data_IF_936646044526
#
_entry.id   IF_936646044526
#
_cell.length_a   1.000
_cell.length_b   1.000
_cell.length_c   1.000
_cell.angle_alpha   90.00
_cell.angle_beta   90.00
_cell.angle_gamma   90.00
#
_symmetry.space_group_name_H-M   'P 1'
#
loop_
_entity.id
_entity.type
_entity.pdbx_description
1 polymer ?
#
# COMPACT_ATOMS: atom_id res chain seq x y z
N UNK A 1 69.51 -22.37 58.09
CA UNK A 1 69.55 -23.36 57.05
C UNK A 1 69.23 -22.90 55.20
N UNK A 2 70.31 -22.64 54.41
CA UNK A 2 70.41 -22.85 53.09
C UNK A 2 69.09 -22.30 52.63
N UNK A 3 68.75 -21.62 51.83
CA UNK A 3 69.55 -20.71 50.60
C UNK A 3 68.74 -22.33 49.40
N UNK A 4 68.25 -21.33 48.13
CA UNK A 4 68.54 -21.19 46.68
C UNK A 4 68.43 -22.25 45.77
N UNK A 5 67.43 -22.20 44.33
CA UNK A 5 68.02 -22.50 43.00
C UNK A 5 66.98 -23.08 42.49
N UNK A 6 65.96 -22.71 41.30
CA UNK A 6 65.64 -22.41 40.34
C UNK A 6 66.92 -23.15 39.18
N UNK A 7 65.94 -23.56 37.84
CA UNK A 7 65.97 -23.48 36.97
C UNK A 7 65.88 -24.86 36.14
N UNK A 8 64.62 -24.09 35.48
CA UNK A 8 64.36 -24.99 33.81
C UNK A 8 65.34 -25.73 33.36
N UNK A 9 64.92 -27.07 32.84
CA UNK A 9 65.67 -27.51 31.74
C UNK A 9 64.39 -28.24 30.61
N UNK A 10 64.53 -27.51 29.02
CA UNK A 10 64.04 -28.01 28.02
C UNK A 10 64.23 -28.98 27.42
N UNK A 11 62.73 -29.37 26.11
CA UNK A 11 63.41 -29.81 25.35
C UNK A 11 63.76 -31.33 24.80
N UNK A 12 63.06 -32.26 23.87
CA UNK A 12 63.28 -33.33 23.15
C UNK A 12 62.02 -33.57 21.99
N UNK A 13 61.45 -32.45 20.87
CA UNK A 13 61.32 -32.91 19.61
C UNK A 13 60.76 -34.15 19.20
N UNK A 14 59.68 -34.26 18.70
CA UNK A 14 59.08 -34.61 17.77
C UNK A 14 59.91 -35.99 16.53
N UNK A 15 59.15 -36.80 15.61
CA UNK A 15 57.52 -36.71 14.98
C UNK A 15 57.42 -38.37 14.31
N UNK A 16 56.15 -38.16 13.99
CA UNK A 16 55.99 -38.75 12.97
C UNK A 16 54.27 -38.38 12.73
N UNK A 17 53.62 -38.08 11.24
CA UNK A 17 52.65 -37.52 10.62
C UNK A 17 51.50 -39.03 10.18
N UNK A 18 50.21 -38.40 10.18
CA UNK A 18 49.83 -38.45 8.92
C UNK A 18 47.67 -38.46 9.32
N UNK A 19 47.26 -37.41 9.08
CA UNK A 19 46.14 -36.89 8.47
C UNK A 19 44.67 -36.83 9.18
N UNK A 20 44.00 -36.51 9.75
CA UNK A 20 43.31 -34.97 9.23
C UNK A 20 42.66 -33.98 9.85
N UNK A 21 43.21 -32.59 10.24
CA UNK A 21 42.81 -31.26 9.28
C UNK A 21 40.71 -31.34 9.69
N UNK A 22 40.21 -30.83 10.18
CA UNK A 22 40.51 -29.00 10.36
C UNK A 22 39.75 -28.32 11.52
N UNK A 23 40.03 -27.43 12.48
CA UNK A 23 39.81 -26.30 12.63
C UNK A 23 38.14 -25.92 13.34
N UNK A 24 38.58 -25.61 15.17
CA UNK A 24 37.37 -24.45 15.35
C UNK A 24 37.61 -23.21 14.51
N UNK A 25 36.61 -22.67 14.30
CA UNK A 25 36.16 -21.14 14.44
C UNK A 25 35.03 -20.56 15.14
N UNK A 26 36.15 -20.02 16.16
CA UNK A 26 34.98 -18.85 17.07
C UNK A 26 34.63 -17.83 15.85
N UNK A 27 33.41 -17.50 15.54
CA UNK A 27 33.02 -16.38 14.83
C UNK A 27 33.12 -15.31 15.92
N UNK A 28 33.89 -14.31 15.38
CA UNK A 28 33.50 -13.23 16.39
C UNK A 28 32.95 -12.14 15.17
N UNK A 29 32.01 -11.56 16.14
CA UNK A 29 31.23 -10.69 15.39
C UNK A 29 32.28 -9.06 15.54
N UNK A 30 32.94 -8.88 14.38
CA UNK A 30 33.55 -7.46 13.91
C UNK A 30 32.89 -6.80 12.96
N UNK A 31 32.66 -5.67 13.10
CA UNK A 31 31.49 -5.03 12.24
C UNK A 31 31.56 -4.63 10.82
N UNK A 32 30.77 -4.76 10.38
CA UNK A 32 31.08 -4.74 9.18
C UNK A 32 29.69 -3.24 8.75
N UNK A 33 29.62 -2.48 8.11
CA UNK A 33 28.61 -0.72 8.15
C UNK A 33 27.58 -1.61 6.99
N UNK A 34 26.91 -2.75 7.16
CA UNK A 34 25.63 -3.46 6.17
C UNK A 34 24.19 -2.34 6.67
N UNK A 35 24.72 -1.71 5.33
CA UNK A 35 23.27 -0.98 4.44
C UNK A 35 21.96 -2.18 4.65
N UNK A 36 21.19 -1.91 5.73
CA UNK A 36 20.39 -2.70 5.82
C UNK A 36 18.87 -2.47 5.00
N UNK A 37 18.79 -3.58 4.03
CA UNK A 37 18.08 -3.54 3.11
C UNK A 37 16.61 -3.98 4.02
N UNK A 38 16.04 -3.38 4.50
CA UNK A 38 14.60 -4.19 5.07
C UNK A 38 13.68 -4.59 3.60
N UNK A 39 14.07 -5.52 3.55
CA UNK A 39 13.33 -7.00 2.93
C UNK A 39 11.68 -6.15 3.24
N UNK A 40 10.93 -5.60 2.21
CA UNK A 40 9.57 -5.56 2.90
C UNK A 40 8.85 -6.36 2.73
N UNK A 41 8.36 -7.69 3.85
CA UNK A 41 7.47 -8.66 3.80
C UNK A 41 6.34 -8.12 2.86
N UNK A 42 6.11 -8.99 1.85
CA UNK A 42 4.54 -8.98 1.54
C UNK A 42 3.91 -9.23 3.12
N UNK A 43 2.84 -8.35 2.60
CA UNK A 43 1.45 -8.00 3.72
C UNK A 43 0.54 -9.05 3.60
N UNK A 44 1.08 -10.46 2.33
CA UNK A 44 0.81 -11.91 2.33
C UNK A 44 1.80 -12.90 2.59
N UNK A 45 1.43 -13.06 3.95
CA UNK A 45 1.83 -14.28 4.78
C UNK A 45 2.72 -15.37 3.42
N UNK A 46 4.07 -15.59 3.57
CA UNK A 46 4.46 -16.39 2.43
C UNK A 46 3.82 -17.86 2.45
N UNK A 47 3.09 -18.22 3.65
CA UNK A 47 2.09 -19.35 3.64
C UNK A 47 1.20 -19.70 3.14
N UNK A 48 0.75 -18.78 2.15
CA UNK A 48 -0.55 -18.78 0.93
C UNK A 48 -1.81 -19.02 1.60
N UNK A 49 -1.64 -18.31 2.53
CA UNK A 49 -3.40 -18.45 3.39
C UNK A 49 -3.47 -17.07 3.39
N UNK A 50 -5.29 -16.62 3.24
CA UNK A 50 -5.26 -15.43 3.34
C UNK A 50 -5.63 -14.77 4.42
N UNK A 51 -4.65 -14.33 5.14
CA UNK A 51 -3.80 -13.46 6.62
C UNK A 51 -3.70 -12.62 6.22
N UNK A 52 -4.26 -11.48 6.23
CA UNK A 52 -3.52 -10.18 5.79
C UNK A 52 -3.01 -9.90 7.32
N UNK A 53 -1.73 -9.63 7.38
CA UNK A 53 -1.44 -8.34 8.14
C UNK A 53 -1.47 -7.28 8.54
N UNK A 54 -2.47 -7.56 9.58
CA UNK A 54 -2.25 -5.73 10.15
C UNK A 54 -0.53 -4.84 9.82
N UNK A 55 -1.31 -3.43 9.94
CA UNK A 55 0.34 -2.43 9.90
C UNK A 55 1.04 -2.67 10.75
N UNK A 56 0.07 -3.04 12.07
CA UNK A 56 1.29 -3.32 13.41
C UNK A 56 2.05 -4.50 13.41
N UNK A 57 1.41 -5.31 12.55
CA UNK A 57 2.14 -6.99 12.62
C UNK A 57 3.54 -6.54 11.34
N UNK A 58 3.02 -6.08 10.38
CA UNK A 58 4.05 -5.73 9.67
C UNK A 58 5.35 -4.42 9.97
N UNK A 59 5.02 -3.55 10.69
CA UNK A 59 6.00 -2.90 11.73
C UNK A 59 6.84 -2.97 12.68
N UNK A 60 6.12 -4.33 13.64
CA UNK A 60 6.49 -5.07 14.01
C UNK A 60 7.81 -6.29 13.96
N UNK A 61 7.33 -6.27 12.97
CA UNK A 61 7.96 -7.79 11.85
C UNK A 61 7.95 -9.12 12.59
N UNK A 62 6.34 -9.33 12.75
CA UNK A 62 5.50 -10.65 13.55
C UNK A 62 6.80 -11.14 14.59
N UNK A 63 7.17 -10.14 15.42
CA UNK A 63 8.47 -10.86 16.20
C UNK A 63 7.64 -11.57 17.42
N UNK A 64 6.10 -11.50 17.47
CA UNK A 64 5.32 -12.85 18.28
C UNK A 64 4.23 -12.96 17.81
N UNK A 65 4.66 -14.85 16.63
CA UNK A 65 3.56 -15.27 15.98
C UNK A 65 2.13 -15.60 16.94
N UNK A 66 1.20 -15.23 16.93
CA UNK A 66 0.59 -15.40 17.41
C UNK A 66 0.32 -17.07 17.20
N UNK A 67 -0.32 -17.47 18.23
CA UNK A 67 -0.18 -19.07 17.52
C UNK A 67 -1.75 -19.10 17.80
N UNK A 68 -2.61 -18.62 17.27
CA UNK A 68 -3.91 -18.77 16.86
C UNK A 68 -3.93 -18.07 15.11
N UNK A 69 -3.51 -18.74 14.30
CA UNK A 69 -3.87 -18.19 12.97
C UNK A 69 -5.06 -16.89 13.00
N UNK A 70 -4.75 -15.98 12.75
CA UNK A 70 -5.68 -14.52 12.46
C UNK A 70 -6.32 -15.34 11.29
N UNK A 71 -7.97 -14.81 11.60
CA UNK A 71 -8.85 -14.76 10.90
C UNK A 71 -9.00 -14.85 9.74
N UNK A 72 -9.31 -15.49 8.45
CA UNK A 72 -9.69 -15.01 6.83
C UNK A 72 -10.24 -13.70 7.18
N UNK A 73 -8.78 -12.22 6.03
CA UNK A 73 -9.67 -11.31 5.86
C UNK A 73 -9.52 -11.18 4.52
N UNK A 74 -10.23 -10.18 4.04
CA UNK A 74 -10.28 -9.89 2.69
C UNK A 74 -9.21 -9.01 2.40
N UNK A 75 -8.65 -9.31 0.93
CA UNK A 75 -7.37 -8.54 0.31
C UNK A 75 -7.71 -7.52 0.33
N UNK A 76 -9.26 -6.99 -0.05
CA UNK A 76 -9.98 -6.51 -0.82
C UNK A 76 -9.72 -6.34 -2.52
N UNK A 77 -9.99 -5.46 -3.08
CA UNK A 77 -9.82 -5.22 -4.69
C UNK A 77 -8.82 -4.17 -4.82
N UNK A 78 -8.01 -3.93 -6.11
CA UNK A 78 -7.11 -3.42 -6.48
C UNK A 78 -8.26 -2.10 -7.44
N UNK A 79 -7.18 -0.77 -7.27
CA UNK A 79 -7.31 0.47 -8.19
C UNK A 79 -8.12 0.10 -9.39
N UNK A 80 -7.64 -0.51 -10.16
CA UNK A 80 -8.03 -1.43 -11.69
C UNK A 80 -9.70 -1.78 -11.73
N UNK A 81 -9.81 -2.49 -10.30
CA UNK A 81 -11.50 -2.79 -10.10
C UNK A 81 -12.28 -1.94 -9.65
N UNK A 82 -11.96 -0.86 -9.27
CA UNK A 82 -13.01 0.08 -8.60
C UNK A 82 -12.91 1.59 -10.04
N UNK A 83 -11.97 0.93 -10.95
CA UNK A 83 -11.86 2.00 -11.93
C UNK A 83 -13.19 1.86 -12.96
N UNK A 84 -13.45 0.59 -12.71
CA UNK A 84 -14.59 0.28 -14.22
C UNK A 84 -15.87 0.61 -13.60
N UNK A 85 -17.02 0.96 -14.50
CA UNK A 85 -18.10 1.54 -13.74
C UNK A 85 -19.10 0.22 -13.96
N UNK A 86 -19.01 -1.26 -14.54
CA UNK A 86 -19.67 -2.51 -14.21
C UNK A 86 -19.88 -2.82 -12.42
N UNK A 87 -18.38 -1.79 -11.84
CA UNK A 87 -18.53 -2.44 -9.95
C UNK A 87 -19.01 -1.60 -9.11
N UNK A 88 -19.73 -0.60 -9.97
CA UNK A 88 -20.38 0.90 -9.17
C UNK A 88 -21.12 0.07 -8.09
N UNK A 89 -21.98 -0.78 -8.88
CA UNK A 89 -23.06 -1.95 -7.46
C UNK A 89 -21.97 -2.25 -6.42
N UNK A 90 -21.07 -2.44 -6.19
CA UNK A 90 -20.14 -2.96 -5.45
C UNK A 90 -19.58 -1.57 -4.26
N UNK A 91 -19.77 -0.13 -4.92
CA UNK A 91 -19.84 0.35 -3.74
C UNK A 91 -20.55 0.99 -2.69
N UNK A 92 -20.53 0.26 -1.65
CA UNK A 92 -21.04 0.40 -0.30
C UNK A 92 -20.70 1.65 0.41
N UNK A 93 -21.35 2.07 1.00
CA UNK A 93 -20.99 3.57 1.62
C UNK A 93 -20.62 4.91 1.07
N UNK A 94 -20.19 4.75 -0.01
CA UNK A 94 -19.52 5.91 -1.10
C UNK A 94 -20.94 5.67 -2.29
N UNK A 95 -21.03 7.08 -2.72
CA UNK A 95 -21.20 7.45 -3.73
C UNK A 95 -21.16 7.30 -5.06
N UNK A 96 -21.37 6.25 -6.20
CA UNK A 96 -20.36 6.52 -7.59
C UNK A 96 -20.75 7.63 -8.53
N UNK A 97 -19.79 8.06 -9.20
CA UNK A 97 -20.44 9.27 -9.98
C UNK A 97 -21.29 8.67 -11.27
N UNK A 98 -22.09 9.55 -11.54
CA UNK A 98 -22.82 9.30 -12.79
C UNK A 98 -22.62 9.60 -13.99
N UNK A 99 -22.52 8.84 -15.04
CA UNK A 99 -21.60 8.83 -16.25
C UNK A 99 -22.63 9.31 -17.39
N UNK A 100 -22.62 10.06 -18.16
CA UNK A 100 -23.07 10.44 -19.55
C UNK A 100 -22.83 10.40 -21.04
N UNK A 101 -23.35 9.78 -21.53
CA UNK A 101 -22.64 9.85 -23.38
C UNK A 101 -22.14 8.51 -23.19
N UNK A 102 -22.20 7.47 -22.16
CA UNK A 102 -21.16 6.35 -22.08
C UNK A 102 -21.93 5.11 -22.46
N UNK A 103 -21.26 4.52 -23.52
CA UNK A 103 -22.11 3.10 -24.21
C UNK A 103 -21.83 2.25 -22.89
N UNK A 104 -23.04 1.84 -23.24
CA UNK A 104 -23.47 0.40 -22.35
C UNK A 104 -22.36 -0.67 -21.75
N UNK A 105 -21.49 -0.99 -22.97
CA UNK A 105 -20.68 -1.78 -22.92
C UNK A 105 -19.37 -1.87 -22.86
N UNK A 106 -18.43 -0.84 -22.48
CA UNK A 106 -17.00 -1.02 -22.15
C UNK A 106 -16.34 -1.46 -21.99
N UNK A 107 -15.58 -2.95 -21.94
CA UNK A 107 -14.32 -3.23 -21.45
C UNK A 107 -13.46 -2.35 -20.81
N UNK A 108 -13.10 -2.09 -19.23
CA UNK A 108 -12.31 -1.00 -18.51
C UNK A 108 -13.36 0.05 -19.32
N UNK A 109 -12.12 1.22 -19.40
CA UNK A 109 -12.96 2.41 -19.43
C UNK A 109 -13.54 2.69 -21.14
N UNK A 110 -13.32 1.71 -22.47
CA UNK A 110 -13.62 2.16 -23.37
C UNK A 110 -13.94 3.28 -24.12
N UNK A 111 -13.40 4.16 -24.03
CA UNK A 111 -13.42 5.57 -24.89
C UNK A 111 -14.20 6.91 -23.51
N UNK A 112 -14.48 6.34 -22.19
CA UNK A 112 -14.96 7.40 -20.97
C UNK A 112 -13.64 8.12 -21.12
N UNK A 113 -14.22 9.35 -21.19
CA UNK A 113 -13.15 10.59 -20.70
C UNK A 113 -13.69 11.00 -19.44
N UNK A 114 -12.89 12.19 -18.52
CA UNK A 114 -13.09 13.14 -17.76
C UNK A 114 -14.09 13.88 -17.89
N UNK A 115 -15.03 14.00 -19.62
CA UNK A 115 -16.34 15.01 -19.52
C UNK A 115 -17.23 13.98 -19.63
N UNK A 116 -17.22 12.36 -19.74
CA UNK A 116 -18.22 12.19 -19.24
C UNK A 116 -18.89 12.05 -18.16
N UNK A 117 -18.18 12.53 -17.11
CA UNK A 117 -18.79 12.53 -15.92
C UNK A 117 -19.74 13.90 -15.35
N UNK A 118 -20.96 13.23 -15.09
CA UNK A 118 -22.21 14.42 -14.83
C UNK A 118 -22.17 14.41 -12.89
N UNK A 119 -21.91 13.55 -12.37
CA UNK A 119 -21.85 13.88 -11.01
C UNK A 119 -20.04 13.07 -10.20
N UNK A 120 -19.36 13.87 -10.01
CA UNK A 120 -18.37 13.51 -9.21
C UNK A 120 -19.07 11.99 -8.17
N UNK A 121 -19.74 12.19 -7.66
CA UNK A 121 -19.76 11.47 -6.29
C UNK A 121 -19.45 12.15 -4.92
N UNK A 122 -19.18 11.05 -4.42
CA UNK A 122 -17.84 10.87 -3.31
C UNK A 122 -16.35 11.68 -3.38
N UNK A 123 -16.37 12.93 -3.07
CA UNK A 123 -15.07 13.08 -3.52
C UNK A 123 -13.93 13.50 -2.64
N UNK A 124 -12.50 13.30 -3.27
CA UNK A 124 -11.45 13.30 -2.63
C UNK A 124 -11.19 13.95 -1.15
N UNK A 125 -11.71 15.27 -1.34
CA UNK A 125 -11.77 16.50 -0.35
C UNK A 125 -12.90 16.20 0.74
N UNK A 126 -14.27 15.71 0.62
CA UNK A 126 -14.56 15.02 1.41
C UNK A 126 -14.26 13.85 2.61
N UNK A 127 -13.06 12.94 1.74
CA UNK A 127 -12.66 11.84 2.64
C UNK A 127 -11.51 12.49 3.34
N UNK A 128 -10.62 12.53 2.83
CA UNK A 128 -9.05 13.30 2.75
C UNK A 128 -8.76 14.72 3.36
N UNK A 129 -9.99 15.61 3.41
CA UNK A 129 -9.82 16.66 3.79
C UNK A 129 -8.54 17.27 2.31
N UNK A 130 -8.46 19.01 2.60
CA UNK A 130 -7.46 19.33 2.20
C UNK A 130 -6.01 19.59 2.19
N UNK A 131 -5.98 17.94 2.78
CA UNK A 131 -4.76 17.45 2.40
C UNK A 131 -4.25 16.95 1.31
N UNK A 132 -5.29 15.98 0.20
CA UNK A 132 -5.35 15.53 -0.68
C UNK A 132 -5.67 16.89 -1.61
N UNK A 133 -6.46 17.72 -1.50
CA UNK A 133 -6.57 18.76 -2.37
C UNK A 133 -5.28 19.47 -3.13
N UNK A 134 -4.30 19.58 -1.85
CA UNK A 134 -2.97 20.45 -2.01
C UNK A 134 -1.86 18.85 -2.87
N UNK A 135 -2.36 17.66 -3.13
CA UNK A 135 -1.42 16.90 -4.34
C UNK A 135 -2.22 17.37 -5.15
N UNK A 136 -3.37 16.96 -5.04
CA UNK A 136 -4.00 17.22 -7.05
C UNK A 136 -3.97 18.62 -7.31
N UNK A 137 -3.66 19.66 -6.65
CA UNK A 137 -3.07 21.47 -6.93
C UNK A 137 -2.08 21.21 -8.02
N UNK A 138 -0.94 20.29 -7.72
CA UNK A 138 0.16 20.31 -8.65
C UNK A 138 0.10 20.27 -9.55
N UNK A 139 -0.92 19.38 -10.57
CA UNK A 139 -1.36 19.66 -12.40
C UNK A 139 -2.23 21.16 -11.88
N UNK A 140 -1.41 22.14 -12.56
CA UNK A 140 -1.86 23.14 -13.60
C UNK A 140 -2.38 22.87 -14.42
N UNK A 141 -3.35 21.42 -15.08
CA UNK A 141 -3.63 21.62 -16.05
C UNK A 141 -4.93 21.60 -15.80
N UNK A 142 -5.74 22.85 -15.80
CA UNK A 142 -6.89 23.20 -15.85
C UNK A 142 -7.74 22.76 -16.97
N UNK A 143 -8.40 21.65 -17.19
CA UNK A 143 -8.69 21.28 -18.46
C UNK A 143 -10.31 21.89 -18.24
N UNK A 144 -10.83 22.79 -18.81
CA UNK A 144 -12.01 23.63 -18.88
C UNK A 144 -12.98 22.08 -19.58
N UNK A 145 -13.27 21.01 -18.39
CA UNK A 145 -14.48 20.13 -19.19
C UNK A 145 -15.48 21.15 -19.93
N UNK A 146 -15.90 21.02 -21.06
CA UNK A 146 -17.46 21.10 -21.17
C UNK A 146 -18.44 19.97 -20.78
N UNK A 147 -18.85 21.08 -19.89
CA UNK A 147 -20.43 19.91 -19.33
C UNK A 147 -20.91 19.83 -20.36
N UNK A 148 -20.68 18.30 -20.84
CA UNK A 148 -22.13 18.10 -21.54
C UNK A 148 -23.12 16.78 -20.74
N UNK A 149 -24.04 16.98 -20.61
CA UNK A 149 -25.09 16.37 -20.12
C UNK A 149 -25.97 16.20 -19.11
N UNK A 150 -25.78 17.24 -17.93
CA UNK A 150 -26.31 17.29 -16.73
C UNK A 150 -26.91 18.66 -16.74
N UNK A 151 -27.82 19.56 -17.10
CA UNK A 151 -28.41 20.50 -17.12
C UNK A 151 -27.77 21.60 -16.15
N UNK A 152 -26.45 21.81 -16.23
CA UNK A 152 -25.86 23.59 -15.83
C UNK A 152 -24.48 23.89 -16.40
N UNK A 153 -24.70 24.57 -17.03
CA UNK A 153 -23.34 25.69 -17.79
C UNK A 153 -22.45 25.11 -17.32
N UNK A 154 -21.10 26.28 -18.55
CA UNK A 154 -19.68 25.63 -17.88
C UNK A 154 -19.37 25.58 -16.60
N UNK A 155 -18.85 24.30 -16.03
CA UNK A 155 -18.15 23.99 -15.12
C UNK A 155 -16.20 24.07 -14.83
N UNK A 156 -15.69 24.64 -14.57
CA UNK A 156 -14.53 24.27 -13.91
C UNK A 156 -14.14 23.45 -13.00
N UNK A 157 -13.90 22.01 -13.33
CA UNK A 157 -13.25 21.29 -11.93
C UNK A 157 -12.26 21.42 -11.70
N UNK A 158 -12.25 22.07 -10.17
CA UNK A 158 -10.82 22.63 -10.14
C UNK A 158 -10.24 21.07 -9.26
N UNK A 159 -9.03 21.30 -8.85
CA UNK A 159 -8.25 19.95 -8.38
C UNK A 159 -9.11 19.37 -6.88
N UNK A 160 -9.76 20.34 -6.03
CA UNK A 160 -10.52 19.67 -5.25
C UNK A 160 -11.76 18.68 -5.12
N UNK A 161 -12.19 19.25 -6.70
CA UNK A 161 -13.51 18.72 -7.14
C UNK A 161 -13.84 17.25 -7.39
N UNK A 162 -12.25 16.45 -7.50
CA UNK A 162 -12.42 14.88 -8.30
C UNK A 162 -12.67 14.38 -7.33
N UNK A 163 -13.78 13.17 -8.08
CA UNK A 163 -14.32 12.33 -7.69
C UNK A 163 -13.23 11.02 -6.75
N UNK A 164 -13.83 9.86 -5.90
CA UNK A 164 -12.71 8.97 -5.47
C UNK A 164 -12.62 8.32 -7.23
N UNK A 165 -13.97 7.91 -7.69
CA UNK A 165 -13.60 7.67 -9.17
C UNK A 165 -12.72 7.97 -10.06
N UNK A 166 -13.14 9.56 -10.38
CA UNK A 166 -12.33 10.15 -11.31
C UNK A 166 -10.81 10.08 -10.75
N UNK A 167 -10.12 10.15 -9.89
CA UNK A 167 -8.81 9.96 -9.72
C UNK A 167 -8.70 8.61 -10.06
N UNK A 168 -9.57 7.42 -9.61
CA UNK A 168 -9.21 6.04 -10.25
C UNK A 168 -9.22 5.71 -11.80
N UNK A 169 -10.01 6.26 -12.18
CA UNK A 169 -10.19 6.62 -13.76
C UNK A 169 -9.44 7.19 -14.41
N UNK A 170 -8.64 8.13 -14.16
CA UNK A 170 -8.49 9.89 -14.91
C UNK A 170 -7.13 10.10 -13.61
N UNK A 171 -6.08 9.17 -13.58
CA UNK A 171 -5.32 9.33 -12.45
C UNK A 171 -4.18 10.57 -13.49
N UNK A 172 -3.53 10.45 -14.50
CA UNK A 172 -2.97 11.64 -15.06
C UNK A 172 -3.59 12.96 -14.70
N UNK A 173 -4.93 12.79 -15.90
CA UNK A 173 -5.85 13.99 -15.49
C UNK A 173 -6.26 14.95 -13.87
N UNK A 174 -6.27 13.84 -13.25
CA UNK A 174 -6.20 14.04 -11.88
C UNK A 174 -4.77 14.90 -11.09
N UNK A 175 -4.10 14.92 -11.85
CA UNK A 175 -2.71 15.54 -12.31
C UNK A 175 -1.56 14.35 -11.32
N UNK A 176 -1.99 13.04 -10.48
CA UNK A 176 -1.08 12.16 -10.42
C UNK A 176 -0.84 10.49 -11.64
N UNK A 177 -0.53 9.68 -10.77
CA UNK A 177 0.38 8.73 -11.91
C UNK A 177 -0.49 7.39 -11.47
N UNK A 178 -0.73 6.81 -11.85
CA UNK A 178 -0.94 5.54 -11.88
C UNK A 178 -0.18 4.70 -11.10
N UNK A 179 -0.32 4.07 -9.61
CA UNK A 179 0.74 3.43 -8.51
C UNK A 179 0.76 4.45 -7.68
N UNK A 180 0.30 5.66 -7.54
CA UNK A 180 0.58 6.52 -6.41
C UNK A 180 -0.24 6.61 -5.51
N UNK A 181 0.12 6.82 -4.35
CA UNK A 181 -0.36 6.60 -2.83
C UNK A 181 -1.70 7.34 -3.04
N UNK A 182 -2.80 8.25 -3.78
CA UNK A 182 -3.52 8.34 -3.63
C UNK A 182 -4.80 7.93 -4.09
N UNK A 183 -3.94 7.33 -5.56
CA UNK A 183 -4.82 6.12 -6.37
C UNK A 183 -4.92 4.71 -5.40
N UNK A 184 -3.97 4.32 -4.84
CA UNK A 184 -4.33 3.08 -3.58
C UNK A 184 -5.26 3.44 -2.69
N UNK A 185 -4.86 4.97 -2.28
CA UNK A 185 -5.79 5.20 -0.51
C UNK A 185 -7.33 5.08 -1.35
N UNK A 186 -7.30 5.78 -2.64
CA UNK A 186 -9.46 5.91 -2.85
C UNK A 186 -9.65 3.91 -2.85
N UNK A 187 -8.88 3.45 -3.55
CA UNK A 187 -9.16 1.96 -3.58
C UNK A 187 -9.48 1.23 -1.88
N UNK A 188 -8.16 1.30 -1.15
CA UNK A 188 -8.39 1.01 -0.17
C UNK A 188 -9.17 1.70 0.76
N UNK A 189 -9.79 3.19 0.75
CA UNK A 189 -11.21 3.64 1.24
C UNK A 189 -12.70 2.97 0.52
N UNK A 190 -12.65 2.73 -0.49
CA UNK A 190 -13.66 1.70 -0.91
C UNK A 190 -13.74 0.20 -0.37
N UNK A 191 -12.55 -0.47 -0.30
CA UNK A 191 -12.06 -1.68 0.43
C UNK A 191 -12.92 -1.84 1.78
N UNK A 192 -12.25 -0.43 2.45
CA UNK A 192 -12.61 -0.66 4.16
C UNK A 192 -14.20 0.03 4.29
N UNK A 193 -15.00 0.12 3.42
CA UNK A 193 -16.50 0.31 3.16
C UNK A 193 -17.38 -0.76 3.10
N UNK A 194 -16.76 -1.71 1.74
CA UNK A 194 -17.12 -2.76 1.24
C UNK A 194 -17.31 -4.27 1.99
N UNK A 195 -15.83 -4.24 2.35
CA UNK A 195 -15.72 -5.70 3.02
C UNK A 195 -15.48 -5.44 4.78
N UNK A 196 -16.03 -5.55 5.30
CA UNK A 196 -16.14 -5.93 6.85
C UNK A 196 -14.72 -6.54 7.25
N UNK A 197 -14.32 -7.74 6.53
CA UNK A 197 -13.21 -8.33 7.06
C UNK A 197 -12.05 -7.54 6.36
N UNK A 198 -12.56 -6.24 5.73
CA UNK A 198 -10.78 -5.56 5.24
C UNK A 198 -9.55 -5.40 6.42
N UNK A 199 -8.68 -5.27 6.33
CA UNK A 199 -7.50 -5.39 7.13
C UNK A 199 -7.23 -3.88 7.80
N UNK A 200 -7.97 -2.93 7.36
CA UNK A 200 -7.65 -1.77 7.84
C UNK A 200 -9.60 -0.94 7.94
N UNK A 201 -9.49 -0.62 8.90
CA UNK A 201 -10.92 0.22 9.31
C UNK A 201 -10.67 1.75 8.38
N UNK A 202 -12.28 2.22 7.82
CA UNK A 202 -12.19 3.38 7.30
C UNK A 202 -11.31 4.66 7.86
N UNK A 203 -11.60 4.42 9.20
CA UNK A 203 -10.92 5.62 9.78
C UNK A 203 -9.25 5.35 10.08
N UNK A 204 -8.64 4.37 9.93
CA UNK A 204 -6.79 4.16 9.98
C UNK A 204 -6.80 4.77 8.59
N UNK A 205 -7.53 3.91 7.58
CA UNK A 205 -7.05 4.93 5.92
C UNK A 205 -7.20 6.27 5.69
N UNK A 206 -8.14 6.73 6.22
CA UNK A 206 -8.50 8.37 6.18
C UNK A 206 -6.90 8.76 7.25
N UNK A 207 -7.03 8.49 8.36
CA UNK A 207 -5.74 8.89 9.33
C UNK A 207 -4.47 8.55 8.32
N UNK A 208 -4.07 7.71 7.63
CA UNK A 208 -2.84 7.21 7.01
C UNK A 208 -2.86 8.10 5.45
N UNK A 209 -3.99 8.33 5.11
CA UNK A 209 -3.86 9.18 4.17
C UNK A 209 -3.72 10.89 4.21
N UNK A 210 -4.52 11.41 5.42
CA UNK A 210 -3.91 12.29 5.87
C UNK A 210 -2.47 12.92 6.09
N UNK A 211 -1.88 11.87 6.75
CA UNK A 211 -0.36 12.22 7.42
C UNK A 211 0.62 11.79 6.53
N UNK A 212 0.35 10.45 5.58
CA UNK A 212 1.38 10.47 4.06
C UNK A 212 1.29 11.52 3.40
N UNK A 213 0.39 12.10 3.32
CA UNK A 213 -0.13 13.64 2.36
C UNK A 213 0.38 15.01 3.13
N UNK A 214 0.62 14.98 4.52
CA UNK A 214 1.15 16.01 5.36
C UNK A 214 2.26 16.13 5.89
N UNK A 215 2.68 14.92 6.25
CA UNK A 215 3.87 14.96 7.46
C UNK A 215 4.49 13.79 6.52
N UNK A 216 4.61 13.00 5.87
CA UNK A 216 4.96 11.90 4.66
C UNK A 216 5.09 11.14 5.37
N UNK A 217 4.95 10.58 6.68
CA UNK A 217 5.31 9.17 7.52
C UNK A 217 3.52 9.02 8.15
N UNK A 218 2.81 7.47 8.45
CA UNK A 218 2.03 7.59 9.01
C UNK A 218 2.00 6.10 10.34
N UNK A 219 1.90 6.28 11.22
CA UNK A 219 2.21 4.81 11.92
C UNK A 219 0.32 5.06 13.04
N UNK A 220 0.30 3.28 13.02
CA UNK A 220 -0.94 3.31 13.24
C UNK A 220 -1.20 3.49 15.03
N UNK A 221 -2.34 4.14 15.44
CA UNK A 221 -2.45 4.75 16.61
C UNK A 221 -2.24 3.61 17.98
N UNK A 222 -2.50 2.49 17.70
CA UNK A 222 -1.76 1.04 18.14
C UNK A 222 -0.04 1.23 18.56
N UNK A 223 0.60 1.93 17.40
CA UNK A 223 2.30 1.96 17.79
C UNK A 223 2.52 3.66 17.80
N UNK A 224 1.77 4.34 18.03
CA UNK A 224 2.06 5.93 17.73
C UNK A 224 3.22 6.27 18.13
N UNK A 225 3.72 5.56 19.90
CA UNK A 225 4.99 5.79 20.62
C UNK A 225 6.05 5.26 19.84
N UNK A 226 5.91 4.19 19.65
CA UNK A 226 7.12 2.77 18.59
C UNK A 226 7.26 2.73 17.36
N UNK A 227 6.78 3.57 16.59
CA UNK A 227 7.11 3.40 15.41
C UNK A 227 8.34 3.62 15.00
N UNK A 228 8.87 4.83 15.82
CA UNK A 228 10.24 5.66 15.47
C UNK A 228 10.61 5.72 13.83
N UNK A 229 11.84 4.76 13.13
CA UNK A 229 12.59 4.44 11.95
C UNK A 229 11.44 3.72 11.41
N UNK A 230 10.12 2.86 11.80
CA UNK A 230 9.37 1.85 11.22
C UNK A 230 7.93 2.18 10.90
N UNK A 231 8.20 3.80 10.70
CA UNK A 231 6.91 4.40 10.37
C UNK A 231 6.78 4.04 8.82
N UNK A 232 5.47 4.20 8.55
CA UNK A 232 5.24 3.98 6.85
C UNK A 232 5.20 5.00 6.15
N UNK A 233 6.22 5.26 5.14
CA UNK A 233 6.57 6.15 3.93
C UNK A 233 5.48 5.73 3.02
N UNK A 234 4.75 7.15 2.32
CA UNK A 234 4.30 7.16 0.99
C UNK A 234 4.55 5.56 0.33
N UNK A 235 5.39 5.14 0.13
CA UNK A 235 5.89 4.00 -0.82
C UNK A 235 5.72 3.07 -0.19
N UNK A 236 6.24 2.79 0.61
CA UNK A 236 6.31 1.20 2.02
C UNK A 236 4.68 1.37 1.71
N UNK A 237 3.61 2.03 2.21
CA UNK A 237 2.48 2.11 2.35
C UNK A 237 1.66 1.62 1.64
N UNK A 238 2.16 2.07 -0.25
CA UNK A 238 1.58 1.57 -1.26
C UNK A 238 1.98 0.19 -1.44
N UNK A 239 3.34 -0.55 -1.17
CA UNK A 239 3.75 -1.94 -0.99
C UNK A 239 2.37 -2.60 -0.29
N UNK A 240 2.47 -2.15 0.85
CA UNK A 240 1.80 -2.90 1.86
C UNK A 240 0.34 -3.03 1.16
N UNK A 241 -0.59 -1.90 0.46
CA UNK A 241 -1.63 -2.09 -0.20
C UNK A 241 -1.56 -3.14 -1.20
N UNK A 242 -0.76 -2.85 -2.16
CA UNK A 242 -0.57 -3.57 -3.48
C UNK A 242 -0.19 -5.36 -3.13
N UNK A 243 0.75 -5.61 -1.77
CA UNK A 243 0.51 -6.91 -1.46
C UNK A 243 -0.60 -7.37 -0.72
N UNK A 244 -1.63 -6.52 -0.55
CA UNK A 244 -2.82 -7.04 0.36
C UNK A 244 -4.10 -7.31 -0.67
N UNK A 245 -4.14 -6.44 -2.00
CA UNK A 245 -5.18 -7.07 -3.07
C UNK A 245 -5.52 -8.42 -3.27
N UNK A 246 -6.50 -8.86 -3.30
CA UNK A 246 -6.73 -10.32 -3.83
C UNK A 246 -7.22 -10.23 -5.65
N UNK A 247 -7.36 -8.95 -5.76
CA UNK A 247 -7.52 -9.30 -7.06
C UNK A 247 -6.70 -7.69 -7.86
N UNK A 248 -5.73 -8.50 -8.42
CA UNK A 248 -4.89 -7.20 -8.99
C UNK A 248 -5.13 -6.40 -10.43
N UNK A 249 -6.14 -6.79 -10.76
CA UNK A 249 -6.79 -7.15 -12.30
C UNK A 249 -7.82 -5.94 -12.21
N UNK A 250 -7.30 -5.34 -13.74
CA UNK A 250 -8.57 -5.11 -14.73
C UNK A 250 -9.28 -6.29 -15.04
N UNK A 251 -10.61 -6.73 -14.44
CA UNK A 251 -10.56 -7.88 -14.32
C UNK A 251 -11.81 -7.35 -16.33
N UNK A 252 -10.93 -8.05 -17.23
CA UNK A 252 -11.87 -7.89 -18.75
C UNK A 252 -13.43 -8.71 -18.29
N UNK A 253 -14.54 -8.35 -17.76
CA UNK A 253 -15.78 -8.77 -17.37
C UNK A 253 -16.44 -8.63 -18.33
N UNK A 254 -17.05 -8.97 -19.81
CA UNK A 254 -17.67 -9.16 -20.30
C UNK A 254 -19.02 -8.75 -19.60
N UNK A 255 -19.81 -8.18 -19.74
CA UNK A 255 -21.40 -8.75 -19.24
C UNK A 255 -22.34 -8.10 -20.53
N UNK A 256 -21.72 -8.23 -21.46
CA UNK A 256 -23.62 -7.66 -22.52
C UNK A 256 -23.39 -9.09 -23.33
N UNK A 257 -24.15 -9.93 -22.60
CA UNK A 257 -25.26 -10.56 -23.59
C UNK A 257 -26.18 -9.17 -24.45
N UNK A 258 -25.53 -9.19 -25.75
CA UNK A 258 -27.00 -8.85 -26.61
C UNK A 258 -28.12 -9.40 -26.30
N UNK A 259 -29.11 -8.15 -26.18
CA UNK A 259 -30.95 -8.09 -26.42
C UNK A 259 -30.85 -7.89 -28.17
#
# INVERSE_FOLDING_TARGET
>A
MNTHKHIEHDEANQPTQAEAVTRNSRRRLIGGAGVGVLMAVSAKTALGTNICQSPSAMVSGNTSPNRDAPPPCSGGRSPGFWRNPQHFNAWVGATPPTLVNVAQCPTGLGGISPDNICTQGTTVDSVFGSAATSLLTSYSGVRKGNTIGCSAGPYTINPSDWGLWGVLAFPKDAGIQEGHLLWHLCAAYLNSLAFPDYALTTQQVVEAGVSLMTTGTWCPDSLSSSCGTNAFTPSSFVAYLDGMYDINADLNIQWCTSK
#
